data_IF_417105045275
#
_entry.id   IF_417105045275
#
_cell.length_a   1.000
_cell.length_b   1.000
_cell.length_c   1.000
_cell.angle_alpha   90.00
_cell.angle_beta   90.00
_cell.angle_gamma   90.00
#
_symmetry.space_group_name_H-M   'P 1'
#
loop_
_entity.id
_entity.type
_entity.pdbx_description
1 polymer ?
#
# COMPACT_ATOMS: atom_id res chain seq x y z
N UNK A 1 1.84 2.35 10.98
CA UNK A 1 1.07 2.54 10.06
C UNK A 1 -0.67 2.43 10.04
N UNK A 2 -1.19 2.77 10.45
CA UNK A 2 -2.74 1.74 10.76
C UNK A 2 -3.16 2.78 9.52
N UNK A 3 -4.27 1.74 8.56
CA UNK A 3 -5.01 2.62 7.97
C UNK A 3 -6.40 1.55 8.58
N UNK A 4 -7.39 3.07 8.22
CA UNK A 4 -8.45 2.43 8.59
C UNK A 4 -8.95 1.26 7.49
N UNK A 5 -10.22 0.30 7.76
CA UNK A 5 -10.85 -0.49 7.70
C UNK A 5 -10.06 -1.44 6.15
N UNK A 6 -8.77 -1.47 6.33
CA UNK A 6 -7.34 -2.38 5.64
C UNK A 6 -8.24 -3.16 4.94
N UNK A 7 -8.83 -4.52 5.77
CA UNK A 7 -9.12 -5.69 5.11
C UNK A 7 -10.43 -5.57 4.10
N UNK A 8 -11.06 -4.50 4.20
CA UNK A 8 -12.12 -3.79 3.15
C UNK A 8 -11.58 -3.59 1.77
N UNK A 9 -10.82 -2.27 2.15
CA UNK A 9 -10.28 -1.87 0.98
C UNK A 9 -9.51 -2.81 0.17
N UNK A 10 -8.52 -3.95 1.07
CA UNK A 10 -7.91 -4.94 0.64
C UNK A 10 -9.18 -6.04 -0.29
N UNK A 11 -9.44 -6.12 0.34
CA UNK A 11 -10.79 -7.77 -0.11
C UNK A 11 -10.84 -7.61 -1.71
N UNK A 12 -11.01 -6.50 -1.83
CA UNK A 12 -11.40 -6.70 -3.78
C UNK A 12 -10.00 -6.75 -4.73
N UNK A 13 -8.88 -5.98 -4.24
CA UNK A 13 -7.23 -6.57 -4.68
C UNK A 13 -6.90 -8.23 -4.27
N UNK A 14 -7.22 -8.71 -3.49
CA UNK A 14 -7.14 -9.95 -2.82
C UNK A 14 -7.52 -10.81 -3.92
N UNK A 15 -9.22 -10.79 -4.23
CA UNK A 15 -9.83 -11.37 -5.16
C UNK A 15 -8.97 -11.61 -6.51
N UNK A 16 -8.59 -10.52 -7.00
CA UNK A 16 -8.06 -10.27 -8.36
C UNK A 16 -6.73 -10.53 -8.28
N UNK A 17 -6.11 -10.88 -7.46
CA UNK A 17 -4.78 -11.31 -7.35
C UNK A 17 -4.31 -13.26 -6.93
N UNK A 18 -5.53 -13.41 -6.18
CA UNK A 18 -5.66 -15.01 -5.69
C UNK A 18 -5.63 -15.90 -6.97
N UNK A 19 -4.60 -16.64 -7.37
CA UNK A 19 -3.96 -17.78 -8.33
C UNK A 19 -4.95 -18.29 -8.84
N UNK A 20 -6.30 -18.76 -8.73
CA UNK A 20 -7.26 -19.35 -8.78
C UNK A 20 -8.14 -18.59 -9.88
N UNK A 21 -8.05 -17.46 -10.17
CA UNK A 21 -8.89 -16.24 -10.23
C UNK A 21 -8.54 -15.91 -11.22
N UNK A 22 -9.13 -15.42 -12.35
CA UNK A 22 -9.25 -14.83 -13.86
C UNK A 22 -8.63 -13.43 -13.08
N UNK A 23 -8.13 -12.85 -13.92
CA UNK A 23 -7.33 -11.72 -13.80
C UNK A 23 -8.24 -10.86 -14.06
N UNK A 24 -9.19 -9.97 -13.40
CA UNK A 24 -10.00 -8.63 -14.18
C UNK A 24 -9.96 -7.63 -13.50
N UNK A 25 -9.32 -6.57 -14.36
CA UNK A 25 -8.90 -4.93 -13.41
C UNK A 25 -10.65 -4.27 -13.51
N UNK A 26 -10.88 -4.73 -12.91
CA UNK A 26 -12.69 -3.81 -13.05
C UNK A 26 -12.65 -2.96 -12.44
N UNK A 27 -13.88 -1.56 -12.49
CA UNK A 27 -14.38 -0.92 -11.30
C UNK A 27 -13.81 -0.90 -9.88
N UNK A 28 -14.26 -2.01 -9.26
CA UNK A 28 -14.08 -2.18 -7.91
C UNK A 28 -12.22 -2.22 -7.50
N UNK A 29 -11.81 -3.28 -8.22
CA UNK A 29 -9.88 -3.53 -7.57
C UNK A 29 -9.61 -1.86 -7.75
N UNK A 30 -9.76 -1.11 -9.01
CA UNK A 30 -9.16 -0.09 -9.43
C UNK A 30 -9.90 0.83 -8.28
N UNK A 31 -10.77 1.15 -8.04
CA UNK A 31 -11.24 2.13 -6.70
C UNK A 31 -10.21 1.81 -5.63
N UNK A 32 -10.57 0.56 -5.10
CA UNK A 32 -9.78 0.09 -3.98
C UNK A 32 -8.37 0.02 -4.09
N UNK A 33 -7.76 0.26 -5.05
CA UNK A 33 -6.23 1.02 -5.54
C UNK A 33 -5.95 2.05 -5.56
N UNK A 34 -6.91 3.16 -5.54
CA UNK A 34 -6.87 4.40 -5.86
C UNK A 34 -7.08 4.97 -4.26
N UNK A 35 -7.60 4.62 -3.51
CA UNK A 35 -7.78 4.32 -1.86
C UNK A 35 -6.73 4.21 -1.38
N UNK A 36 -5.77 2.96 -1.29
CA UNK A 36 -4.51 2.37 -0.44
C UNK A 36 -4.20 3.81 -0.76
N UNK A 37 -3.65 3.95 -1.99
CA UNK A 37 -2.43 4.71 -2.73
C UNK A 37 -2.23 6.43 -1.73
N UNK A 38 -4.06 6.80 -1.42
CA UNK A 38 -4.52 8.10 -1.02
C UNK A 38 -3.94 7.77 0.56
N UNK A 39 -4.84 6.81 1.20
CA UNK A 39 -4.43 6.38 2.89
C UNK A 39 -3.35 6.73 2.94
N UNK A 40 -2.32 5.69 2.08
CA UNK A 40 -0.77 5.67 2.40
C UNK A 40 -0.47 7.17 2.61
N UNK A 41 -0.26 7.89 1.50
CA UNK A 41 0.30 9.14 1.28
C UNK A 41 0.09 10.30 2.79
N UNK A 42 -1.75 9.99 3.01
CA UNK A 42 -2.30 10.42 4.05
C UNK A 42 -1.60 9.85 5.60
N UNK A 43 -1.58 8.88 5.86
CA UNK A 43 -0.37 8.22 7.01
C UNK A 43 0.89 9.14 7.06
N UNK A 44 1.41 8.70 6.09
CA UNK A 44 3.03 8.99 5.93
C UNK A 44 2.70 10.91 6.15
N UNK A 45 1.61 11.29 5.48
CA UNK A 45 1.53 12.96 5.69
C UNK A 45 1.51 13.49 7.28
N UNK A 46 0.89 12.57 8.21
CA UNK A 46 0.59 12.61 9.55
C UNK A 46 1.38 12.55 10.35
N UNK A 47 2.34 11.63 10.48
CA UNK A 47 3.18 11.13 10.97
C UNK A 47 4.53 12.19 10.68
N UNK A 48 4.80 13.04 11.79
CA UNK A 48 6.13 13.76 11.99
C UNK A 48 7.04 13.00 12.25
N UNK A 49 8.54 12.46 11.68
CA UNK A 49 9.58 11.78 12.58
C UNK A 49 9.28 12.24 13.85
N UNK A 50 9.10 11.22 14.68
CA UNK A 50 9.23 11.74 16.20
C UNK A 50 11.22 11.60 16.65
N UNK A 51 11.96 12.11 16.78
CA UNK A 51 12.44 12.74 17.72
C UNK A 51 12.54 12.41 18.52
N UNK A 52 12.92 11.54 19.10
CA UNK A 52 13.37 11.50 20.50
C UNK A 52 14.21 10.48 21.00
N UNK A 53 15.04 10.22 22.02
CA UNK A 53 16.20 9.56 22.13
C UNK A 53 16.11 7.92 22.24
N UNK A 54 14.49 7.49 22.59
CA UNK A 54 14.59 6.09 22.48
C UNK A 54 13.57 5.66 21.24
N UNK A 55 13.74 6.70 19.56
CA UNK A 55 12.48 6.64 18.76
C UNK A 55 14.08 5.72 17.83
N UNK A 56 13.68 4.56 17.54
CA UNK A 56 14.62 3.94 16.38
C UNK A 56 13.90 3.71 15.09
N UNK A 57 14.32 4.67 14.62
CA UNK A 57 13.98 4.65 12.77
C UNK A 57 14.83 3.94 12.27
N UNK A 58 13.88 3.17 11.56
CA UNK A 58 14.69 2.00 10.45
C UNK A 58 14.65 2.27 8.93
N UNK A 59 15.45 2.41 8.09
CA UNK A 59 15.20 2.63 6.81
C UNK A 59 15.44 1.43 6.13
N UNK A 60 14.49 0.63 5.22
CA UNK A 60 14.37 -0.20 4.35
C UNK A 60 14.57 0.60 2.61
N UNK A 61 15.65 -0.38 1.91
CA UNK A 61 15.90 0.12 0.89
C UNK A 61 15.65 -0.80 0.22
N UNK A 62 15.77 -1.17 -1.20
CA UNK A 62 15.63 -2.37 -2.33
C UNK A 62 15.90 -1.06 -3.60
N UNK A 63 17.03 -2.13 -4.66
CA UNK A 63 17.30 -1.89 -6.03
C UNK A 63 16.18 -2.44 -6.88
N UNK A 64 15.55 -2.27 -7.72
CA UNK A 64 15.31 -2.74 -8.82
C UNK A 64 15.92 -2.57 -10.08
N UNK A 65 16.25 -3.43 -10.89
CA UNK A 65 16.89 -3.33 -12.38
C UNK A 65 16.02 -3.39 -13.43
N UNK A 66 15.28 -1.89 -13.82
CA UNK A 66 14.71 -1.49 -14.36
C UNK A 66 15.75 -1.35 -15.88
N UNK A 67 15.67 -2.59 -16.34
CA UNK A 67 16.06 -2.68 -17.96
C UNK A 67 14.90 -2.75 -19.04
N UNK A 68 14.81 -1.35 -19.33
CA UNK A 68 13.79 -1.01 -20.51
C UNK A 68 13.80 -1.49 -21.23
N UNK A 69 13.50 -3.08 -21.78
CA UNK A 69 13.81 -3.81 -23.12
C UNK A 69 13.28 -2.83 -24.58
#
# INVERSE_FOLDING_TARGET
MHIPEYSQIMSPLYLVTRKKNDFYWGPEPQEAFAQIKQEIAHAVALSPVRTGPDVKNVLYSAAENNSLS
#
